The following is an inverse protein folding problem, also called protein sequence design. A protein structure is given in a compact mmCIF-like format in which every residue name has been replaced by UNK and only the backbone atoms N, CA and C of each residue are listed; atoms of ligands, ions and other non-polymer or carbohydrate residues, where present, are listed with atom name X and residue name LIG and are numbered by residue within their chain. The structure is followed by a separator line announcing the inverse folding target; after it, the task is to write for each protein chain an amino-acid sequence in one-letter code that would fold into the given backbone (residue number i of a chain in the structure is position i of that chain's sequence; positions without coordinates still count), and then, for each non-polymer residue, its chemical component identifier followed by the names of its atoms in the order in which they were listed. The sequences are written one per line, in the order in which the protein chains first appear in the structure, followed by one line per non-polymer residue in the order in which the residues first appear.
data_IF_658703512599
#
_entry.id   IF_658703512599
#
_cell.length_a   1.000
_cell.length_b   1.000
_cell.length_c   1.000
_cell.angle_alpha   90.00
_cell.angle_beta   90.00
_cell.angle_gamma   90.00
#
_symmetry.space_group_name_H-M   'P 1'
#
loop_
_entity.id
_entity.type
_entity.pdbx_description
1 polymer ?
#
# COMPACT_ATOMS: atom_id res chain seq x y z
N UNK A 1 27.45 1.32 -10.08
CA UNK A 1 27.61 -0.48 -9.65
C UNK A 1 26.48 -0.40 -8.61
N UNK A 2 25.24 -1.08 -8.65
CA UNK A 2 24.43 -1.34 -7.34
C UNK A 2 24.78 -2.10 -5.90
N UNK A 3 24.87 -0.87 -5.27
CA UNK A 3 25.32 -1.57 -3.92
C UNK A 3 24.35 -2.28 -3.23
N UNK A 4 24.18 -3.55 -4.13
CA UNK A 4 22.79 -4.44 -3.64
C UNK A 4 24.23 -5.73 -2.89
N UNK A 5 23.04 -5.78 -1.40
CA UNK A 5 23.75 -6.44 -0.17
C UNK A 5 24.07 -7.72 -0.99
N UNK A 6 25.14 -8.27 -0.74
CA UNK A 6 26.27 -9.36 -1.07
C UNK A 6 25.92 -10.41 0.02
N UNK A 7 25.15 -10.05 1.03
CA UNK A 7 24.94 -10.91 2.18
C UNK A 7 23.82 -11.92 1.88
N UNK A 8 24.04 -13.40 2.40
CA UNK A 8 23.24 -14.52 2.68
C UNK A 8 22.00 -14.60 3.75
N UNK A 9 21.75 -13.26 4.07
CA UNK A 9 20.62 -13.70 5.32
C UNK A 9 19.17 -13.02 4.86
N UNK A 10 18.93 -12.47 3.48
CA UNK A 10 17.91 -12.10 2.96
C UNK A 10 17.31 -12.95 1.98
N UNK A 11 16.26 -13.15 1.75
CA UNK A 11 15.32 -13.54 0.65
C UNK A 11 14.63 -12.50 -0.17
N UNK A 12 15.25 -12.90 -1.30
CA UNK A 12 14.99 -11.85 -2.57
C UNK A 12 13.83 -12.14 -3.42
N UNK A 13 12.62 -11.44 -2.64
CA UNK A 13 11.76 -11.69 -3.81
C UNK A 13 11.58 -10.87 -5.30
N UNK A 14 12.14 -11.73 -6.12
CA UNK A 14 11.93 -11.76 -6.91
C UNK A 14 10.78 -11.80 -8.07
N UNK A 15 9.76 -10.64 -8.45
CA UNK A 15 8.30 -10.85 -8.86
C UNK A 15 8.15 -10.62 -10.63
N UNK A 16 9.63 -10.65 -11.11
CA UNK A 16 9.58 -10.81 -12.60
C UNK A 16 9.90 -12.50 -12.58
N UNK A 17 10.02 -13.55 -11.81
CA UNK A 17 10.21 -14.73 -12.05
C UNK A 17 9.49 -15.18 -11.96
N UNK A 18 9.30 -16.37 -12.79
CA UNK A 18 7.89 -17.23 -13.36
C UNK A 18 7.67 -17.97 -12.51
N UNK A 19 8.12 -18.52 -11.36
CA UNK A 19 7.57 -19.39 -10.50
C UNK A 19 6.48 -18.59 -9.25
N UNK A 20 6.24 -17.50 -10.15
CA UNK A 20 5.09 -16.39 -8.72
C UNK A 20 4.50 -16.38 -10.02
N UNK A 21 4.42 -16.99 -11.41
CA UNK A 21 2.89 -17.31 -12.33
C UNK A 21 1.64 -17.54 -11.37
N UNK A 22 1.90 -18.99 -11.42
CA UNK A 22 0.94 -19.28 -10.44
C UNK A 22 1.07 -19.62 -9.07
N UNK A 23 1.34 -18.75 -8.70
CA UNK A 23 1.72 -18.60 -6.68
C UNK A 23 0.53 -18.39 -6.42
N UNK A 24 -0.25 -18.33 -5.77
CA UNK A 24 -1.90 -18.26 -4.74
C UNK A 24 -1.24 -18.23 -3.71
N UNK A 25 -0.56 -18.34 -3.07
CA UNK A 25 0.19 -17.88 -1.79
C UNK A 25 0.21 -16.79 -1.65
N UNK A 26 -0.42 -16.23 -0.05
CA UNK A 26 0.31 -14.56 0.60
C UNK A 26 1.76 -14.72 0.13
N UNK A 27 1.81 -13.50 0.14
CA UNK A 27 3.36 -13.06 0.14
C UNK A 27 4.41 -13.51 1.23
N UNK A 28 4.10 -13.65 2.63
CA UNK A 28 4.10 -14.33 3.52
C UNK A 28 3.30 -14.31 4.24
N UNK A 29 3.80 -15.68 5.17
CA UNK A 29 2.37 -16.18 6.13
C UNK A 29 2.55 -15.72 7.44
N UNK A 30 3.52 -15.14 7.63
CA UNK A 30 3.70 -14.70 9.45
C UNK A 30 3.41 -13.39 8.73
N UNK A 31 2.95 -12.94 8.37
CA UNK A 31 3.08 -11.11 8.25
C UNK A 31 1.52 -10.60 8.12
N UNK A 32 0.90 -9.95 9.05
CA UNK A 32 -0.42 -9.37 9.11
C UNK A 32 -0.66 -8.04 8.08
N UNK A 33 0.40 -7.88 7.36
CA UNK A 33 0.36 -6.30 6.70
C UNK A 33 -1.06 -6.29 5.48
N UNK A 34 -1.20 -5.30 5.05
CA UNK A 34 -2.06 -4.93 4.29
C UNK A 34 -2.43 -5.85 3.13
N UNK A 35 -1.26 -6.04 2.15
CA UNK A 35 -0.72 -6.46 0.98
C UNK A 35 -0.88 -8.36 1.45
N UNK A 36 -0.17 -8.41 2.09
CA UNK A 36 -0.13 -10.46 3.15
C UNK A 36 -1.41 -10.55 2.91
N UNK A 37 -2.23 -9.63 3.87
CA UNK A 37 -3.70 -10.34 4.03
C UNK A 37 -4.35 -10.35 2.61
N UNK A 38 -4.17 -9.57 1.82
CA UNK A 38 -5.25 -9.19 0.48
C UNK A 38 -5.03 -9.60 -0.85
N UNK A 39 -4.00 -10.11 -0.98
CA UNK A 39 -3.08 -10.10 -2.25
C UNK A 39 -2.20 -11.34 -1.82
N UNK A 40 -2.35 -11.99 -3.32
CA UNK A 40 -1.13 -12.80 -3.50
C UNK A 40 0.07 -12.51 -4.14
N UNK A 41 1.34 -13.73 -3.81
CA UNK A 41 2.57 -13.50 -4.50
C UNK A 41 2.09 -13.32 -6.34
N UNK A 42 1.12 -13.88 -6.73
CA UNK A 42 0.91 -13.92 -8.38
C UNK A 42 0.27 -12.59 -9.15
N UNK A 43 -0.75 -12.14 -7.83
CA UNK A 43 -1.20 -10.96 -8.28
C UNK A 43 0.12 -9.86 -8.39
N UNK A 44 1.12 -9.74 -7.58
CA UNK A 44 2.00 -9.20 -7.44
C UNK A 44 2.80 -9.41 -8.51
N UNK A 45 3.37 -10.23 -9.01
CA UNK A 45 3.84 -10.68 -10.15
C UNK A 45 2.70 -9.92 -11.82
N UNK A 46 1.85 -9.99 -11.02
CA UNK A 46 1.13 -9.61 -12.52
C UNK A 46 1.24 -8.19 -12.73
N UNK A 47 0.95 -7.15 -11.34
CA UNK A 47 1.29 -6.17 -11.45
C UNK A 47 2.64 -5.38 -11.76
N UNK A 48 3.31 -6.11 -11.31
CA UNK A 48 4.84 -5.51 -11.04
C UNK A 48 5.18 -5.99 -12.79
N UNK A 49 4.86 -7.10 -14.00
CA UNK A 49 5.26 -6.88 -14.91
C UNK A 49 4.42 -6.32 -15.71
N UNK A 50 3.09 -5.89 -15.48
CA UNK A 50 2.36 -5.33 -16.36
C UNK A 50 2.31 -3.36 -16.02
N UNK A 51 3.90 -3.59 -14.90
CA UNK A 51 3.47 -2.14 -14.67
C UNK A 51 2.44 -1.23 -14.05
N UNK A 52 1.73 -1.45 -13.26
CA UNK A 52 0.39 -1.11 -13.07
C UNK A 52 0.95 -0.25 -11.40
N UNK A 53 0.34 0.88 -11.34
CA UNK A 53 0.75 1.89 -10.18
C UNK A 53 0.63 0.73 -9.11
N UNK A 54 -0.45 0.35 -9.14
CA UNK A 54 -0.72 -1.02 -7.54
C UNK A 54 0.05 -1.50 -7.41
N UNK A 55 0.70 -2.02 -8.32
CA UNK A 55 1.79 -2.82 -7.76
C UNK A 55 3.44 -2.26 -6.70
N UNK A 56 3.78 -0.93 -7.17
CA UNK A 56 4.75 -0.30 -5.86
C UNK A 56 3.87 0.17 -4.83
N UNK A 57 2.74 0.19 -4.96
CA UNK A 57 1.88 0.69 -3.54
C UNK A 57 2.16 -0.66 -2.76
N UNK A 58 1.65 -1.31 -3.29
CA UNK A 58 1.13 -2.48 -2.37
C UNK A 58 2.96 -3.03 -1.77
N UNK A 59 4.04 -3.13 -2.57
CA UNK A 59 5.12 -3.24 -2.31
C UNK A 59 5.77 -2.43 -0.99
N UNK A 60 5.69 -1.57 -1.08
CA UNK A 60 5.78 -0.23 0.31
C UNK A 60 4.79 -0.47 1.13
N UNK A 61 3.65 -1.42 1.06
CA UNK A 61 3.10 -1.34 2.39
C UNK A 61 3.44 -3.15 2.92
N UNK A 62 4.02 -3.54 2.01
CA UNK A 62 4.96 -5.17 2.75
C UNK A 62 5.24 -4.17 4.32
N UNK A 63 5.85 -5.24 5.24
CA UNK A 63 5.83 -4.93 6.62
C UNK A 63 7.14 -6.09 7.03
N UNK A 64 7.54 -7.38 6.57
CA UNK A 64 8.32 -8.12 6.76
C UNK A 64 9.46 -7.85 6.53
N UNK A 65 9.75 -7.38 7.70
CA UNK A 65 11.61 -7.60 8.19
C UNK A 65 12.40 -8.76 8.72
N UNK A 66 12.89 -10.03 8.70
CA UNK A 66 13.19 -11.02 9.55
C UNK A 66 14.48 -10.41 10.15
N UNK A 67 14.77 -10.28 11.39
CA UNK A 67 16.18 -9.88 11.94
C UNK A 67 16.37 -8.71 11.97
N UNK A 68 15.04 -7.62 12.01
CA UNK A 68 15.57 -6.03 12.36
C UNK A 68 16.16 -5.53 13.24
N UNK A 69 17.17 -4.78 13.16
CA UNK A 69 18.04 -4.20 13.98
C UNK A 69 17.54 -3.04 14.57
N UNK A 70 17.17 -2.83 16.41
CA UNK A 70 16.23 -1.45 16.44
C UNK A 70 16.21 -0.21 16.40
N UNK A 71 16.88 0.20 15.38
CA UNK A 71 17.08 1.44 14.68
C UNK A 71 16.20 0.96 13.12
N UNK A 72 16.85 -0.17 12.90
CA UNK A 72 15.76 -0.02 11.58
C UNK A 72 13.98 -0.31 11.74
N UNK A 73 13.74 -0.80 13.02
CA UNK A 73 12.47 -1.27 13.72
C UNK A 73 12.13 0.35 13.98
N UNK A 74 12.85 0.99 14.62
CA UNK A 74 12.32 2.58 15.09
C UNK A 74 11.53 3.60 13.46
N UNK A 75 12.65 3.08 12.44
CA UNK A 75 12.56 4.28 11.25
C UNK A 75 10.88 3.61 10.76
N UNK A 76 10.59 2.24 10.77
CA UNK A 76 9.63 1.60 10.20
C UNK A 76 8.78 2.25 10.88
N UNK A 77 8.93 2.04 12.34
CA UNK A 77 7.46 2.35 13.06
C UNK A 77 7.09 3.76 13.08
N UNK A 78 8.02 4.98 12.97
CA UNK A 78 7.73 6.56 12.38
C UNK A 78 7.29 6.50 11.60
N UNK A 79 8.14 5.73 10.37
CA UNK A 79 6.79 5.67 9.08
C UNK A 79 5.65 5.40 8.95
N UNK A 80 5.02 3.92 9.47
CA UNK A 80 3.78 3.67 10.12
C UNK A 80 3.11 4.62 10.68
N UNK A 81 3.82 5.63 11.77
CA UNK A 81 3.07 6.36 12.77
C UNK A 81 2.65 7.61 12.02
N UNK A 82 3.85 8.05 10.29
CA UNK A 82 3.24 9.06 9.52
C UNK A 82 2.02 8.74 8.80
N UNK A 83 1.93 7.30 8.46
CA UNK A 83 1.23 6.49 7.39
C UNK A 83 -0.15 6.73 7.81
N UNK A 84 -0.06 6.03 9.55
CA UNK A 84 -1.53 6.34 9.81
C UNK A 84 -2.32 7.70 9.83
N UNK A 85 -1.41 8.97 10.20
CA UNK A 85 -1.63 10.00 10.53
C UNK A 85 -2.29 10.75 9.33
N UNK A 86 -1.40 10.42 8.06
CA UNK A 86 -1.95 11.06 6.79
C UNK A 86 -2.84 10.40 6.52
N UNK A 87 -3.40 9.00 6.94
CA UNK A 87 -4.48 8.15 6.49
C UNK A 87 -6.03 8.64 7.45
N UNK A 88 -5.35 8.96 8.48
CA UNK A 88 -6.31 9.73 9.19
C UNK A 88 -6.91 11.07 8.72
N UNK A 89 -5.87 11.68 8.51
CA UNK A 89 -6.09 13.40 8.05
C UNK A 89 -6.73 13.16 6.80
N UNK A 90 -6.51 12.48 5.76
CA UNK A 90 -6.99 12.46 4.22
C UNK A 90 -8.37 11.95 4.57
N UNK A 91 -9.20 10.74 5.84
CA UNK A 91 -10.13 10.09 5.37
C UNK A 91 -11.33 11.54 6.11
N UNK A 92 -10.56 12.52 7.08
CA UNK A 92 -11.49 13.69 7.88
C UNK A 92 -11.85 14.34 6.89
N UNK A 93 -10.01 14.93 6.06
CA UNK A 93 -10.67 16.27 4.91
C UNK A 93 -11.68 15.63 3.95
N UNK A 94 -11.77 14.51 3.50
CA UNK A 94 -12.20 13.95 1.93
C UNK A 94 -13.79 14.07 2.33
N UNK A 95 -14.15 13.15 3.66
CA UNK A 95 -15.83 13.24 4.11
C UNK A 95 -15.88 14.87 4.93
N UNK A 96 -15.39 15.63 5.10
CA UNK A 96 -15.77 16.94 5.02
C UNK A 96 -15.41 18.01 3.93
N UNK A 97 -15.07 17.74 2.96
CA UNK A 97 -15.15 18.17 1.71
C UNK A 97 -16.24 17.45 0.93
N UNK A 98 -16.52 15.77 0.79
CA UNK A 98 -17.86 15.48 0.03
C UNK A 98 -19.03 15.90 0.80
N UNK A 99 -19.31 16.53 2.24
CA UNK A 99 -20.47 17.20 2.79
C UNK A 99 -20.81 18.20 2.26
N UNK A 100 -19.38 19.20 2.29
CA UNK A 100 -19.91 20.39 1.87
C UNK A 100 -19.84 20.70 0.56
N UNK A 101 -19.53 19.82 -0.55
CA UNK A 101 -20.19 19.75 -2.25
C UNK A 101 -21.12 19.35 -2.05
N UNK A 102 -22.14 17.80 -1.19
CA UNK A 102 -23.26 17.81 -1.18
C UNK A 102 -24.21 18.84 -0.91
N UNK A 103 -23.62 20.02 0.29
CA UNK A 103 -24.72 21.13 0.39
C UNK A 103 -24.70 22.29 -0.33
N UNK A 104 -23.64 22.03 -0.96
CA UNK A 104 -23.50 23.50 -2.27
C UNK A 104 -24.44 22.66 -3.44
N UNK A 105 -23.99 21.34 -3.98
CA UNK A 105 -24.96 20.88 -5.00
C UNK A 105 -26.44 21.00 -4.83
N UNK A 106 -27.16 21.12 -3.17
CA UNK A 106 -28.57 20.83 -3.21
C UNK A 106 -28.86 22.35 -3.17
N UNK A 107 -28.13 23.45 -2.63
CA UNK A 107 -28.66 24.87 -3.06
C UNK A 107 -28.44 25.03 -4.21
N UNK A 108 -27.33 24.89 -5.04
CA UNK A 108 -27.58 25.21 -6.39
C UNK A 108 -28.95 24.51 -7.05
N UNK A 109 -29.22 23.22 -6.72
CA UNK A 109 -30.08 22.61 -7.23
C UNK A 109 -31.86 23.64 -7.09
N UNK A 110 -32.04 23.59 -5.59
CA UNK A 110 -33.17 24.37 -5.28
C UNK A 110 -33.07 25.49 -5.93
N UNK A 111 -32.04 26.32 -6.12
CA UNK A 111 -31.91 27.65 -6.99
C UNK A 111 -32.45 27.44 -8.53
N UNK A 112 -32.14 26.81 -9.33
CA UNK A 112 -32.22 25.72 -10.74
C UNK A 112 -33.83 25.68 -10.68
N UNK A 113 -34.55 25.21 -9.76
CA UNK A 113 -36.14 24.92 -9.27
C UNK A 113 -36.71 26.02 -9.32
N UNK A 114 -35.94 27.07 -8.81
CA UNK A 114 -37.10 28.44 -8.48
C UNK A 114 -37.27 29.23 -9.57
N UNK A 115 -36.59 28.98 -10.57
CA UNK A 115 -36.60 30.08 -12.10
C UNK A 115 -36.94 28.82 -13.33
#
# INVERSE_FOLDING_TARGET
ADDFPHSSLFELLDFHDDKYADDYDKVFDSCDCYTCKNYTRMYLRHLTNTKELLGPILLVMLRRVDNETKLECEYREAREELNRWSSAFWAKHNSLFDTKKAEFISKVSLFIQIY
#
